data_IF_721687812911
#
_entry.id   IF_721687812911
#
_cell.length_a   1.000
_cell.length_b   1.000
_cell.length_c   1.000
_cell.angle_alpha   90.00
_cell.angle_beta   90.00
_cell.angle_gamma   90.00
#
_symmetry.space_group_name_H-M   'P 1'
#
loop_
_entity.id
_entity.type
_entity.pdbx_description
1 polymer ?
#
# COMPACT_ATOMS: atom_id res chain seq x y z
N UNK A 1 -35.44 6.21 12.80
CA UNK A 1 -34.72 5.15 12.93
C UNK A 1 -34.83 4.88 14.75
N UNK A 2 -35.81 4.45 14.93
CA UNK A 2 -35.60 4.21 16.75
C UNK A 2 -34.52 3.52 17.38
N UNK A 3 -33.29 3.52 17.53
CA UNK A 3 -32.31 2.75 17.96
C UNK A 3 -32.85 2.23 18.89
N UNK A 4 -33.24 0.64 19.53
CA UNK A 4 -32.98 0.35 20.46
C UNK A 4 -31.98 0.15 21.45
N UNK A 5 -31.91 0.53 22.24
CA UNK A 5 -30.50 0.51 23.40
C UNK A 5 -30.95 -0.47 23.96
N UNK A 6 -29.56 -1.31 24.07
CA UNK A 6 -29.51 -2.94 24.59
C UNK A 6 -29.74 -4.56 23.69
N UNK A 7 -29.58 -3.62 21.97
CA UNK A 7 -29.82 -4.96 21.27
C UNK A 7 -28.48 -4.81 19.98
N UNK A 8 -27.36 -3.82 20.65
CA UNK A 8 -26.48 -3.61 19.78
C UNK A 8 -24.98 -4.81 19.96
N UNK A 9 -24.59 -5.39 18.79
CA UNK A 9 -23.19 -6.38 19.17
C UNK A 9 -22.07 -5.28 19.84
N UNK A 10 -22.31 -4.26 19.86
CA UNK A 10 -21.21 -3.40 20.01
C UNK A 10 -22.13 -1.94 21.22
N UNK A 11 -22.51 -2.14 22.08
CA UNK A 11 -23.43 -1.31 23.38
C UNK A 11 -22.39 -0.29 23.58
N UNK A 12 -21.01 -0.45 24.61
CA UNK A 12 -20.61 0.36 24.86
C UNK A 12 -19.28 1.05 24.16
N UNK A 13 -19.33 0.72 22.67
CA UNK A 13 -18.06 1.18 22.04
C UNK A 13 -18.68 2.45 21.31
N UNK A 14 -18.13 3.46 21.03
CA UNK A 14 -18.06 4.87 20.98
C UNK A 14 -18.10 4.54 19.23
N UNK A 15 -19.26 5.24 18.72
CA UNK A 15 -19.55 5.44 17.28
C UNK A 15 -18.35 6.10 17.01
N UNK A 16 -17.87 7.03 17.21
CA UNK A 16 -16.61 7.73 16.23
C UNK A 16 -15.42 7.07 16.19
N UNK A 17 -15.35 6.51 17.40
CA UNK A 17 -13.57 5.62 17.05
C UNK A 17 -13.87 4.31 16.64
N UNK A 18 -14.99 3.56 16.56
CA UNK A 18 -14.99 3.13 15.21
C UNK A 18 -15.40 2.95 14.07
N UNK A 19 -15.86 4.20 13.46
CA UNK A 19 -16.40 4.59 12.00
C UNK A 19 -14.24 4.91 12.05
N UNK A 20 -13.85 5.61 12.96
CA UNK A 20 -12.04 6.13 12.67
C UNK A 20 -11.62 5.24 12.14
N UNK A 21 -11.65 3.81 12.86
CA UNK A 21 -11.23 2.01 12.95
C UNK A 21 -11.26 1.47 11.34
N UNK A 22 -12.37 1.94 10.91
CA UNK A 22 -13.10 1.41 9.28
C UNK A 22 -12.90 1.93 8.54
N UNK A 23 -12.38 3.75 8.86
CA UNK A 23 -11.94 4.39 7.95
C UNK A 23 -10.62 4.37 7.54
N UNK A 24 -9.82 4.36 8.27
CA UNK A 24 -8.42 3.72 8.36
C UNK A 24 -8.12 2.47 7.32
N UNK A 25 -8.88 1.25 7.69
CA UNK A 25 -8.87 -0.06 7.17
C UNK A 25 -9.66 0.46 5.44
N UNK A 26 -10.07 1.08 5.67
CA UNK A 26 -10.66 1.24 4.03
C UNK A 26 -9.90 2.26 3.15
N UNK A 27 -8.89 3.17 3.83
CA UNK A 27 -7.82 3.68 3.48
C UNK A 27 -6.60 2.57 2.75
N UNK A 28 -6.51 1.98 3.85
CA UNK A 28 -5.21 0.98 3.20
C UNK A 28 -5.52 -0.09 2.39
N UNK A 29 -7.16 -0.59 2.26
CA UNK A 29 -7.57 -1.29 1.25
C UNK A 29 -7.58 -0.57 0.04
N UNK A 30 -7.98 0.79 -0.38
CA UNK A 30 -7.64 1.10 -1.47
C UNK A 30 -6.12 1.35 -2.27
N UNK A 31 -5.38 1.36 -0.80
CA UNK A 31 -3.97 1.41 -1.24
C UNK A 31 -3.29 0.79 -1.64
N UNK A 32 -3.77 -0.91 -1.20
CA UNK A 32 -3.64 -2.33 -1.57
C UNK A 32 -4.21 -2.17 -2.91
N UNK A 33 -5.40 -1.97 -3.20
CA UNK A 33 -6.09 -2.23 -4.79
C UNK A 33 -5.28 -1.17 -5.85
N UNK A 34 -4.53 -0.14 -5.75
CA UNK A 34 -4.01 0.51 -6.22
C UNK A 34 -2.32 -0.25 -6.33
N UNK A 35 -1.65 -0.63 -5.54
CA UNK A 35 -0.72 -1.48 -5.76
C UNK A 35 -0.91 -2.65 -6.75
N UNK A 36 -1.89 -3.43 -6.34
CA UNK A 36 -2.14 -4.71 -6.86
C UNK A 36 -2.63 -4.53 -8.97
N UNK A 37 -3.35 -3.00 -9.21
CA UNK A 37 -3.56 -2.57 -10.40
C UNK A 37 -2.20 -2.37 -10.99
N UNK A 38 -1.23 -1.74 -10.50
CA UNK A 38 0.06 -1.05 -11.16
C UNK A 38 0.93 -2.40 -11.57
N UNK A 39 0.73 -3.87 -11.55
CA UNK A 39 0.96 -5.17 -11.95
C UNK A 39 0.56 -5.56 -13.32
N UNK A 40 -1.10 -5.41 -13.55
CA UNK A 40 -1.40 -5.53 -14.55
C UNK A 40 -2.12 -4.42 -15.93
N UNK A 41 -1.29 -4.86 -16.77
CA UNK A 41 -1.85 -3.65 -17.87
C UNK A 41 -3.08 -3.74 -17.81
N UNK A 42 -3.85 -4.60 -18.31
CA UNK A 42 -5.21 -5.00 -18.22
C UNK A 42 -6.29 -5.03 -17.04
N UNK A 43 -6.59 -4.09 -17.35
CA UNK A 43 -7.93 -3.85 -15.92
C UNK A 43 -9.19 -5.50 -15.36
N UNK A 44 -9.13 -5.85 -16.28
CA UNK A 44 -10.18 -6.92 -16.18
C UNK A 44 -9.49 -8.15 -15.47
N UNK A 45 -7.92 -8.51 -15.79
CA UNK A 45 -7.43 -9.55 -15.44
C UNK A 45 -6.58 -8.77 -13.73
N UNK A 46 -6.57 -7.79 -13.82
CA UNK A 46 -5.77 -6.40 -12.21
C UNK A 46 -7.20 -7.05 -11.54
N UNK A 47 -8.32 -7.03 -12.00
CA UNK A 47 -9.87 -7.11 -10.77
C UNK A 47 -9.85 -8.51 -10.56
N UNK A 48 -9.88 -9.63 -11.48
CA UNK A 48 -9.94 -10.78 -11.10
C UNK A 48 -8.46 -11.06 -10.17
N UNK A 49 -7.79 -10.99 -10.56
CA UNK A 49 -6.43 -11.73 -9.57
C UNK A 49 -6.14 -10.88 -8.28
N UNK A 50 -6.71 -9.55 -8.14
CA UNK A 50 -6.96 -8.75 -7.47
C UNK A 50 -7.99 -9.49 -6.18
N UNK A 51 -9.18 -9.58 -6.74
CA UNK A 51 -9.78 -10.88 -5.82
C UNK A 51 -9.54 -11.67 -5.07
N UNK A 52 -8.74 -12.95 -5.96
CA UNK A 52 -8.59 -14.34 -5.75
C UNK A 52 -7.47 -13.84 -4.34
N UNK A 53 -6.39 -12.77 -4.80
CA UNK A 53 -5.35 -12.74 -3.73
C UNK A 53 -6.16 -11.79 -2.35
N UNK A 54 -7.21 -11.11 -2.45
CA UNK A 54 -7.60 -10.72 -1.10
C UNK A 54 -8.88 -12.43 -0.22
N UNK A 55 -9.31 -12.73 -1.44
CA UNK A 55 -9.53 -14.15 -0.44
C UNK A 55 -8.21 -14.99 0.03
N UNK A 56 -6.95 -15.10 -0.54
CA UNK A 56 -5.67 -15.33 0.23
C UNK A 56 -5.52 -14.77 1.55
N UNK A 57 -5.70 -13.45 1.09
CA UNK A 57 -5.05 -12.89 2.28
C UNK A 57 -6.19 -13.05 3.60
N UNK A 58 -7.14 -13.40 3.42
CA UNK A 58 -8.13 -14.36 4.39
C UNK A 58 -7.49 -15.40 5.29
N UNK A 59 -6.46 -16.19 4.72
CA UNK A 59 -5.81 -17.32 5.20
C UNK A 59 -5.38 -17.30 6.11
N UNK A 60 -4.70 -16.19 6.28
CA UNK A 60 -3.47 -15.58 7.52
C UNK A 60 -3.86 -15.32 8.74
N UNK A 61 -5.40 -14.77 8.50
CA UNK A 61 -6.16 -14.38 9.79
C UNK A 61 -6.63 -15.53 10.29
N UNK A 62 -7.13 -16.55 9.54
CA UNK A 62 -8.01 -17.79 9.97
C UNK A 62 -6.96 -18.66 10.56
N UNK A 63 -5.48 -18.96 10.48
CA UNK A 63 -4.59 -19.67 10.57
C UNK A 63 -3.94 -18.84 12.31
N UNK A 64 -3.74 -17.28 12.14
CA UNK A 64 -2.91 -16.94 13.36
C UNK A 64 -4.72 -16.44 14.59
N UNK A 65 -5.66 -16.87 13.99
CA UNK A 65 -6.64 -16.57 15.12
C UNK A 65 -6.63 -18.33 15.88
N UNK A 66 -6.40 -18.97 15.32
CA UNK A 66 -6.45 -20.38 16.09
C UNK A 66 -5.30 -20.57 17.01
N UNK A 67 -4.10 -19.99 16.99
CA UNK A 67 -2.34 -19.83 17.62
C UNK A 67 -2.32 -18.49 17.77
N UNK A 68 -3.29 -17.70 18.58
CA UNK A 68 -3.41 -16.26 18.83
C UNK A 68 -2.66 -15.91 20.26
N UNK A 69 -2.77 -16.92 21.36
CA UNK A 69 -2.43 -16.63 22.28
C UNK A 69 -0.24 -17.25 22.27
N UNK A 70 -0.34 -17.52 21.28
CA UNK A 70 1.47 -18.55 21.54
C UNK A 70 1.75 -17.72 20.82
N UNK A 71 1.28 -16.90 19.99
CA UNK A 71 1.99 -15.68 18.85
C UNK A 71 2.50 -14.61 20.09
N UNK A 72 4.40 -14.20 19.55
CA UNK A 72 4.79 -12.68 19.77
C UNK A 72 4.24 -11.90 19.22
N UNK A 73 4.03 -10.27 20.13
CA UNK A 73 3.27 -9.45 20.08
C UNK A 73 4.41 -8.87 17.94
N UNK A 74 5.45 -8.95 18.20
CA UNK A 74 6.67 -8.68 16.74
C UNK A 74 5.88 -9.75 15.83
N UNK A 75 5.27 -11.24 16.17
CA UNK A 75 4.48 -11.70 15.39
C UNK A 75 3.12 -11.33 14.88
N UNK A 76 2.19 -10.79 15.71
CA UNK A 76 1.08 -10.14 15.84
C UNK A 76 1.14 -9.23 14.56
N UNK A 77 2.32 -8.39 14.97
CA UNK A 77 2.18 -7.17 14.65
C UNK A 77 2.55 -7.29 12.95
N UNK A 78 3.51 -8.27 12.73
CA UNK A 78 4.24 -8.54 11.67
C UNK A 78 2.82 -9.03 10.39
N UNK A 79 1.91 -9.92 11.13
CA UNK A 79 1.10 -9.97 10.46
C UNK A 79 -0.50 -9.16 10.31
N UNK A 80 -0.59 -8.37 11.11
CA UNK A 80 -0.92 -7.00 10.89
C UNK A 80 -0.48 -5.94 9.89
N UNK A 81 0.47 -6.47 9.26
CA UNK A 81 0.62 -5.49 7.91
C UNK A 81 0.02 -6.09 6.82
N UNK A 82 -0.53 -7.33 6.78
CA UNK A 82 -1.96 -7.98 5.69
C UNK A 82 -3.19 -6.85 6.30
N UNK A 83 -3.12 -5.96 5.74
CA UNK A 83 -4.92 -5.50 5.99
C UNK A 83 -5.92 -5.85 6.08
N UNK A 84 -6.04 -7.28 6.02
CA UNK A 84 -7.65 -8.72 6.08
C UNK A 84 -7.16 -9.25 7.87
N UNK A 85 -6.03 -8.85 7.57
CA UNK A 85 -5.38 -9.57 9.21
C UNK A 85 -5.62 -8.72 10.31
N UNK A 86 -4.91 -7.48 9.76
CA UNK A 86 -4.97 -6.32 11.02
C UNK A 86 -6.58 -5.88 11.20
N UNK A 87 -7.55 -5.92 10.54
CA UNK A 87 -9.11 -5.82 10.68
C UNK A 87 -9.50 -6.71 11.29
N UNK A 88 -9.14 -8.15 11.12
CA UNK A 88 -9.56 -9.32 12.43
C UNK A 88 -8.99 -9.25 13.43
N UNK A 89 -7.76 -8.65 13.93
CA UNK A 89 -7.15 -8.55 15.13
C UNK A 89 -7.72 -7.35 15.75
N UNK A 90 -8.28 -6.36 14.85
CA UNK A 90 -8.28 -5.07 15.27
C UNK A 90 -10.09 -5.49 15.50
N UNK A 91 -10.98 -6.03 14.80
CA UNK A 91 -12.72 -6.60 15.90
C UNK A 91 -12.23 -7.10 17.03
N UNK A 92 -11.15 -8.59 16.69
CA UNK A 92 -11.36 -9.26 18.04
C UNK A 92 -10.98 -8.77 19.09
N UNK A 93 -10.18 -6.79 19.51
CA UNK A 93 -9.44 -6.43 19.96
C UNK A 93 -10.54 -5.69 20.96
N UNK A 94 -11.86 -5.24 19.25
CA UNK A 94 -12.78 -3.99 19.87
C UNK A 94 -13.72 -5.10 20.84
N UNK A 95 -14.25 -6.02 20.35
CA UNK A 95 -14.99 -6.79 20.81
C UNK A 95 -14.25 -7.67 22.12
N UNK A 96 -13.55 -7.84 22.47
CA UNK A 96 -12.69 -7.59 23.76
C UNK A 96 -12.91 -6.74 24.65
N UNK A 97 -13.11 -5.64 24.42
CA UNK A 97 -13.16 -3.88 25.39
C UNK A 97 -15.08 -3.82 25.85
N UNK A 98 -15.56 -4.82 24.50
CA UNK A 98 -16.93 -4.96 24.72
C UNK A 98 -17.45 -5.92 25.55
N UNK A 99 -16.70 -6.91 25.54
CA UNK A 99 -17.07 -8.01 26.47
C UNK A 99 -16.42 -7.84 28.45
N UNK A 100 -15.66 -6.57 28.20
CA UNK A 100 -15.14 -5.77 29.58
C UNK A 100 -16.18 -4.74 29.63
N UNK A 101 -17.14 -4.30 29.38
CA UNK A 101 -17.91 -3.21 29.20
C UNK A 101 -17.48 -1.68 29.39
N UNK A 102 -16.10 -1.57 29.24
CA UNK A 102 -15.89 -0.21 28.48
C UNK A 102 -16.22 -0.24 27.30
N UNK A 103 -16.14 -0.93 26.30
CA UNK A 103 -16.34 -0.64 24.58
C UNK A 103 -14.95 0.11 24.34
N UNK A 104 -14.65 -0.08 23.27
CA UNK A 104 -13.75 0.68 22.47
C UNK A 104 -14.19 2.60 22.50
N UNK A 105 -13.41 2.91 23.24
CA UNK A 105 -13.34 4.48 23.60
C UNK A 105 -11.87 5.02 23.10
N UNK A 106 -11.84 6.69 22.55
CA UNK A 106 -10.71 7.44 22.21
C UNK A 106 -9.79 7.36 22.81
N UNK A 107 -10.13 7.74 24.17
CA UNK A 107 -8.53 6.93 25.39
C UNK A 107 -8.33 5.69 25.71
N UNK A 108 -8.63 4.75 25.18
CA UNK A 108 -8.12 3.34 25.23
C UNK A 108 -7.79 3.07 23.55
N UNK A 109 -7.31 3.20 22.91
CA UNK A 109 -6.68 2.86 21.96
C UNK A 109 -5.17 2.42 22.09
N UNK A 110 -4.57 2.82 23.05
CA UNK A 110 -3.24 2.39 23.37
C UNK A 110 -3.19 1.65 24.27
N UNK A 111 -4.34 1.19 25.44
CA UNK A 111 -4.46 0.44 26.31
C UNK A 111 -4.68 -1.06 26.21
N UNK A 112 -4.06 -2.32 26.35
CA UNK A 112 -4.31 -3.59 26.20
C UNK A 112 -5.48 -4.10 26.50
N UNK A 113 -6.10 -5.01 26.14
CA UNK A 113 -7.11 -5.44 26.16
C UNK A 113 -7.12 -6.28 27.97
N UNK A 114 -6.19 -6.89 27.60
CA UNK A 114 -5.86 -8.27 28.77
C UNK A 114 -4.13 -7.97 29.20
N UNK A 115 -4.13 -8.21 30.02
CA UNK A 115 -2.43 -8.18 30.49
C UNK A 115 -2.09 -9.26 30.52
N UNK A 116 -2.26 -10.07 29.84
CA UNK A 116 -1.07 -11.37 28.67
C UNK A 116 -1.00 -10.86 27.60
N UNK A 117 -2.34 -9.83 26.70
CA UNK A 117 -1.80 -9.33 25.69
C UNK A 117 -1.67 -8.07 25.34
N UNK A 118 -0.42 -7.87 24.98
CA UNK A 118 0.48 -6.12 24.65
C UNK A 118 -0.05 -5.98 23.45
N UNK A 119 -0.67 -6.24 22.29
CA UNK A 119 -0.89 -5.79 21.42
C UNK A 119 -2.48 -4.92 21.52
N UNK A 120 -2.73 -3.82 21.14
CA UNK A 120 -3.32 -2.57 21.47
C UNK A 120 -4.16 -2.59 19.71
N UNK A 121 -5.26 -1.42 20.11
CA UNK A 121 -5.89 -1.23 18.97
C UNK A 121 -5.09 -0.30 18.14
N UNK A 122 -4.82 0.89 18.72
CA UNK A 122 -4.23 2.20 18.21
C UNK A 122 -2.52 1.37 17.57
N UNK A 123 -2.24 0.15 17.97
CA UNK A 123 -0.87 -0.58 17.46
C UNK A 123 -1.29 -1.02 15.90
N UNK A 124 -2.43 -1.45 15.38
CA UNK A 124 -2.98 -2.17 14.53
C UNK A 124 -3.43 -1.07 13.77
N UNK A 125 -3.63 -0.26 14.47
CA UNK A 125 -4.01 0.91 13.05
C UNK A 125 -2.49 2.04 12.89
N UNK A 126 -1.76 2.05 13.44
CA UNK A 126 -0.38 2.39 13.03
C UNK A 126 -0.07 1.97 12.28
N UNK A 127 -0.06 0.41 12.20
CA UNK A 127 0.66 -0.73 11.23
C UNK A 127 -0.21 -1.21 10.07
N UNK A 128 -1.76 -0.81 10.30
CA UNK A 128 -2.43 -0.67 8.86
C UNK A 128 -2.22 0.85 8.28
N UNK A 129 -1.62 2.06 8.54
CA UNK A 129 -1.12 2.94 8.21
C UNK A 129 0.36 2.94 7.41
N UNK A 130 1.59 2.29 8.42
CA UNK A 130 2.70 2.09 8.15
C UNK A 130 2.54 0.83 6.47
N UNK A 131 1.33 -0.06 6.41
CA UNK A 131 1.09 -0.81 5.50
C UNK A 131 0.53 -0.15 3.99
N UNK A 132 -0.41 1.02 4.16
CA UNK A 132 -0.83 2.11 3.29
C UNK A 132 0.55 2.69 2.78
N UNK A 133 1.46 3.10 3.15
CA UNK A 133 2.78 3.59 2.94
C UNK A 133 3.73 2.44 2.36
N UNK A 134 3.95 1.68 2.56
CA UNK A 134 4.61 0.45 1.78
C UNK A 134 3.98 0.07 0.96
N UNK A 135 2.37 -0.11 0.78
CA UNK A 135 1.82 -0.31 -0.55
C UNK A 135 1.95 1.24 -1.43
N UNK A 136 1.94 1.96 -1.49
CA UNK A 136 2.09 2.99 -2.10
C UNK A 136 3.34 3.36 -2.44
N UNK A 137 4.61 3.51 -1.87
CA UNK A 137 5.76 3.16 -2.05
C UNK A 137 6.04 2.02 -3.51
N UNK A 138 5.52 0.74 -2.96
CA UNK A 138 5.75 -0.52 -3.90
C UNK A 138 5.09 0.13 -5.21
N UNK A 139 3.54 0.51 -5.37
CA UNK A 139 2.90 1.36 -6.46
C UNK A 139 3.52 2.52 -7.38
N UNK A 140 3.88 3.21 -6.48
CA UNK A 140 4.78 4.39 -7.05
C UNK A 140 6.16 3.34 -7.81
N UNK A 141 6.46 2.82 -7.00
CA UNK A 141 8.04 1.96 -7.61
C UNK A 141 7.29 1.51 -8.82
N UNK A 142 6.42 0.24 -9.23
CA UNK A 142 6.62 -0.33 -9.94
C UNK A 142 5.63 0.30 -11.44
N UNK A 143 5.29 1.67 -11.30
CA UNK A 143 4.66 2.46 -12.04
C UNK A 143 5.89 3.03 -12.75
N UNK A 144 7.03 2.98 -12.49
CA UNK A 144 8.40 3.54 -12.65
C UNK A 144 9.06 2.68 -13.43
N UNK A 145 9.19 1.45 -12.75
CA UNK A 145 9.90 0.38 -13.81
C UNK A 145 9.05 -0.05 -14.47
N UNK A 146 7.56 -0.38 -14.77
CA UNK A 146 6.78 -0.48 -15.89
C UNK A 146 5.79 0.47 -16.29
N UNK A 147 6.18 1.38 -16.80
CA UNK A 147 5.16 2.69 -17.19
C UNK A 147 4.45 1.77 -18.54
N UNK A 148 3.06 2.10 -18.47
CA UNK A 148 2.04 1.78 -19.22
C UNK A 148 2.58 2.17 -20.82
N UNK A 149 1.67 2.35 -21.91
CA UNK A 149 1.64 2.72 -23.11
C UNK A 149 2.37 3.40 -23.67
N UNK A 150 2.32 4.74 -22.95
CA UNK A 150 3.02 5.54 -23.22
C UNK A 150 4.52 6.53 -22.30
N UNK A 151 4.77 5.75 -21.53
CA UNK A 151 5.88 6.14 -20.37
C UNK A 151 7.39 5.09 -20.92
N UNK A 152 8.46 6.08 -20.86
CA UNK A 152 9.96 5.79 -20.90
C UNK A 152 10.28 4.39 -19.50
N UNK A 153 10.74 3.38 -19.67
CA UNK A 153 10.77 2.54 -18.40
C UNK A 153 12.09 2.56 -18.04
N UNK A 154 11.99 3.31 -16.59
CA UNK A 154 12.67 3.38 -15.54
C UNK A 154 14.17 1.93 -15.57
N UNK A 155 15.13 1.57 -15.27
CA UNK A 155 15.46 0.61 -14.73
C UNK A 155 15.47 0.09 -13.49
N UNK A 156 15.36 -0.96 -13.26
CA UNK A 156 14.53 -1.65 -11.35
C UNK A 156 15.82 -1.01 -10.85
N UNK A 157 16.80 -0.74 -11.31
CA UNK A 157 17.87 -0.10 -9.86
C UNK A 157 17.90 1.27 -9.96
N UNK A 158 16.78 1.65 -10.54
CA UNK A 158 16.66 2.75 -10.63
C UNK A 158 16.74 3.96 -9.25
N UNK A 159 16.16 3.77 -7.89
CA UNK A 159 16.49 4.20 -6.82
C UNK A 159 18.26 4.31 -6.22
N UNK A 160 18.43 2.96 -6.52
CA UNK A 160 19.96 2.61 -6.42
C UNK A 160 20.72 3.48 -7.31
N UNK A 161 20.73 4.27 -8.43
CA UNK A 161 21.78 4.36 -9.13
C UNK A 161 21.89 6.10 -8.99
N UNK A 162 23.06 6.66 -8.90
CA UNK A 162 23.74 7.64 -8.36
C UNK A 162 22.89 8.84 -9.50
N UNK A 163 22.37 8.21 -11.02
CA UNK A 163 22.09 9.43 -11.89
C UNK A 163 20.34 10.31 -11.06
N UNK A 164 19.91 9.32 -10.68
CA UNK A 164 18.74 9.99 -9.63
C UNK A 164 18.86 10.64 -8.61
N UNK A 165 19.98 10.56 -7.88
CA UNK A 165 20.41 11.45 -6.78
C UNK A 165 20.65 12.90 -7.25
N UNK A 166 21.97 12.46 -8.18
CA UNK A 166 22.66 13.80 -8.80
C UNK A 166 22.31 14.32 -10.16
N UNK A 167 20.97 14.23 -10.03
CA UNK A 167 19.99 14.81 -11.50
C UNK A 167 21.16 14.21 -13.10
N UNK A 168 20.19 14.14 -13.68
CA UNK A 168 20.79 13.82 -15.50
C UNK A 168 22.08 15.46 -15.37
N UNK A 169 22.81 15.07 -16.17
CA UNK A 169 23.33 16.54 -16.87
C UNK A 169 22.69 16.94 -17.71
N UNK A 170 22.58 17.85 -17.55
CA UNK A 170 21.65 19.08 -18.15
C UNK A 170 22.11 18.50 -20.04
N UNK A 171 21.35 18.21 -21.02
CA UNK A 171 21.12 17.84 -21.89
C UNK A 171 21.19 18.92 -23.21
N UNK A 172 22.65 19.80 -23.37
CA UNK A 172 22.86 20.83 -24.12
C UNK A 172 22.51 20.21 -25.33
N UNK A 173 21.00 20.72 -25.85
CA UNK A 173 20.96 20.19 -27.32
C UNK A 173 22.26 20.85 -28.47
N UNK A 174 22.57 20.24 -29.50
CA UNK A 174 23.41 20.52 -30.47
C UNK A 174 23.47 22.34 -30.78
N UNK A 175 22.10 22.54 -30.62
CA UNK A 175 22.21 24.01 -30.89
C UNK A 175 22.24 24.86 -29.66
N UNK A 176 22.68 24.41 -28.79
CA UNK A 176 22.76 25.38 -27.82
C UNK A 176 24.69 25.53 -27.51
N UNK A 177 25.39 25.00 -28.84
CA UNK A 177 27.00 24.86 -28.59
C UNK A 177 27.70 26.31 -29.22
N UNK A 178 28.13 27.43 -28.51
CA UNK A 178 28.63 28.13 -29.45
C UNK A 178 30.17 27.99 -29.87
N UNK A 179 30.38 28.00 -31.10
CA UNK A 179 31.27 27.51 -31.86
C UNK A 179 32.04 26.30 -31.90
N UNK A 180 31.73 25.26 -31.59
CA UNK A 180 32.21 23.59 -31.52
C UNK A 180 31.98 23.08 -32.82
N UNK A 181 32.88 22.89 -33.13
CA UNK A 181 33.33 21.81 -34.76
C UNK A 181 32.40 20.13 -34.21
N UNK A 182 31.37 20.11 -34.58
CA UNK A 182 30.75 18.75 -34.83
C UNK A 182 31.92 17.95 -35.03
N UNK A 183 32.67 16.83 -34.13
CA UNK A 183 33.33 15.42 -35.10
C UNK A 183 32.17 14.99 -35.49
N UNK A 184 31.94 14.48 -36.62
CA UNK A 184 30.99 13.94 -37.25
C UNK A 184 31.31 12.16 -36.95
N UNK A 185 30.65 12.02 -35.78
CA UNK A 185 30.68 10.19 -35.23
C UNK A 185 29.88 9.71 -36.49
N UNK A 186 30.07 9.47 -37.36
CA UNK A 186 29.54 8.11 -38.53
C UNK A 186 29.00 8.85 -39.94
N UNK A 187 29.76 9.15 -40.93
CA UNK A 187 28.93 9.00 -41.59
C UNK A 187 27.67 8.73 -42.13
N UNK A 188 27.56 7.70 -42.13
CA UNK A 188 26.58 6.56 -42.42
C UNK A 188 25.09 6.62 -41.48
N UNK A 189 24.79 7.41 -40.78
CA UNK A 189 24.06 8.03 -39.69
C UNK A 189 22.99 8.59 -40.24
N UNK A 190 23.27 9.46 -41.47
CA UNK A 190 22.21 10.10 -42.36
C UNK A 190 21.21 9.36 -43.19
N UNK A 191 20.13 9.58 -42.96
CA UNK A 191 19.54 8.81 -44.27
C UNK A 191 19.33 9.48 -45.66
N UNK A 192 19.87 8.75 -46.48
CA UNK A 192 19.62 9.60 -47.88
C UNK A 192 18.24 10.16 -48.09
N UNK A 193 18.41 11.47 -48.53
CA UNK A 193 17.03 12.49 -49.11
C UNK A 193 16.41 11.47 -50.14
N UNK A 194 15.18 11.41 -49.68
CA UNK A 194 14.38 10.42 -50.83
C UNK A 194 14.34 11.38 -52.23
N UNK A 195 14.80 10.74 -52.87
CA UNK A 195 14.67 11.10 -54.19
C UNK A 195 13.40 10.40 -55.02
N UNK A 196 12.46 11.77 -54.99
CA UNK A 196 11.20 11.68 -56.28
C UNK A 196 10.31 12.43 -55.21
N UNK A 197 10.50 13.51 -55.47
CA UNK A 197 9.48 14.83 -55.02
C UNK A 197 9.12 14.85 -57.16
N UNK A 198 8.46 14.64 -57.60
CA UNK A 198 7.11 15.10 -58.91
C UNK A 198 7.13 16.09 -58.40
#
# INVERSE_FOLDING_TARGET
INWSEDVAVLTHANFTALVFFLIIYIVSSICFCFMMATFFSRASTAAAVTGLIWFIAYIPYSFTINSYDDLSLSSKLGWSLISNTAMGFGIKLILGFEGTGEGLQWSNFFTPVSVDDTLTVGAVMIMMLVSCVIYMIICLYVEQVMPGSFGVPRPWNFPFTREFWCGEREYTGVEDIPNGHVEQRDPKAFETEPEGKH
#
